data_IF_912673888400
#
_entry.id   IF_912673888400
#
_cell.length_a   1.000
_cell.length_b   1.000
_cell.length_c   1.000
_cell.angle_alpha   90.00
_cell.angle_beta   90.00
_cell.angle_gamma   90.00
#
_symmetry.space_group_name_H-M   'P 1'
#
loop_
_entity.id
_entity.type
_entity.pdbx_description
1 polymer ?
#
# COMPACT_ATOMS: atom_id res chain seq x y z
N UNK A 1 10.76 7.66 9.29
CA UNK A 1 9.52 7.89 7.92
C UNK A 1 8.76 7.96 8.97
N UNK A 2 7.87 9.37 7.83
CA UNK A 2 6.56 9.29 8.45
C UNK A 2 5.17 8.85 8.21
N UNK A 3 4.24 8.38 9.06
CA UNK A 3 2.79 8.00 8.53
C UNK A 3 1.86 9.28 8.68
N UNK A 4 1.10 8.67 7.43
CA UNK A 4 -0.11 9.62 7.18
C UNK A 4 -1.03 9.32 8.13
N UNK A 5 -1.71 9.82 8.98
CA UNK A 5 -2.90 9.74 9.67
C UNK A 5 -4.36 9.75 8.67
N UNK A 6 -5.04 8.32 8.63
CA UNK A 6 -6.10 8.13 7.73
C UNK A 6 -7.58 8.48 8.41
N UNK A 7 -6.93 8.17 9.74
CA UNK A 7 -8.44 8.77 10.58
C UNK A 7 -8.68 7.42 11.07
N UNK A 8 -9.84 7.03 11.83
CA UNK A 8 -10.19 6.44 12.77
C UNK A 8 -9.56 5.04 12.98
N UNK A 9 -8.17 5.47 13.32
CA UNK A 9 -7.15 4.82 13.92
C UNK A 9 -6.33 3.92 13.15
N UNK A 10 -5.97 4.71 11.78
CA UNK A 10 -5.06 4.14 10.55
C UNK A 10 -4.30 4.86 9.60
N UNK A 11 -3.40 4.47 9.91
CA UNK A 11 -2.43 5.16 9.35
C UNK A 11 -1.52 4.40 7.91
N UNK A 12 -1.10 5.23 6.97
CA UNK A 12 0.06 4.72 6.37
C UNK A 12 0.92 5.22 6.08
N UNK A 13 2.38 4.16 5.47
CA UNK A 13 3.44 4.67 5.16
C UNK A 13 4.10 4.26 3.73
N UNK A 14 4.48 4.76 3.33
CA UNK A 14 4.77 3.98 1.33
C UNK A 14 6.31 3.31 1.81
N UNK A 15 5.91 2.36 0.67
CA UNK A 15 7.24 1.13 0.31
C UNK A 15 7.68 2.05 -0.63
N UNK A 16 9.06 2.08 -1.02
CA UNK A 16 9.55 2.07 -2.29
C UNK A 16 10.46 0.73 -2.93
N UNK A 17 10.69 0.79 -3.77
CA UNK A 17 11.38 -0.16 -4.61
C UNK A 17 12.18 0.23 -5.49
N UNK A 18 13.49 0.28 -4.83
CA UNK A 18 14.80 0.39 -5.31
C UNK A 18 15.44 -0.51 -5.35
N UNK A 19 15.92 -1.66 -5.99
CA UNK A 19 16.70 -3.07 -6.10
C UNK A 19 17.97 -2.76 -6.28
N UNK A 20 19.22 -3.52 -6.09
CA UNK A 20 20.44 -3.31 -6.15
C UNK A 20 20.66 -3.62 -7.69
N UNK A 21 20.81 -2.88 -8.92
CA UNK A 21 20.41 -3.82 -10.40
C UNK A 21 21.88 -3.82 -10.36
N UNK A 22 23.29 -3.95 -9.64
CA UNK A 22 24.23 -4.64 -10.22
C UNK A 22 24.14 -6.15 -9.75
N UNK A 23 23.65 -6.57 -8.30
CA UNK A 23 23.12 -7.75 -8.28
C UNK A 23 21.89 -8.58 -8.76
N UNK A 24 20.91 -7.28 -9.30
CA UNK A 24 19.74 -7.41 -10.26
C UNK A 24 19.57 -7.24 -11.22
N UNK A 25 20.57 -7.61 -12.05
CA UNK A 25 20.14 -7.08 -13.40
C UNK A 25 18.94 -7.09 -14.22
N UNK A 26 18.14 -8.12 -13.90
CA UNK A 26 17.23 -8.45 -14.71
C UNK A 26 16.23 -7.44 -14.02
N UNK A 27 16.49 -6.44 -13.19
CA UNK A 27 15.20 -4.99 -12.88
C UNK A 27 16.28 -3.93 -13.91
N UNK A 28 16.89 -4.45 -14.39
CA UNK A 28 17.62 -2.72 -14.83
C UNK A 28 17.32 -2.16 -15.77
N UNK A 29 16.13 -2.86 -16.07
CA UNK A 29 14.37 -1.93 -17.24
C UNK A 29 13.95 -1.08 -16.40
N UNK A 30 13.65 -1.40 -15.13
CA UNK A 30 12.56 -1.17 -14.11
C UNK A 30 12.70 0.56 -13.30
N UNK A 31 12.55 1.33 -13.63
CA UNK A 31 12.82 2.39 -12.45
C UNK A 31 12.29 2.47 -11.21
N UNK A 32 13.13 3.19 -10.60
CA UNK A 32 13.14 3.47 -8.85
C UNK A 32 11.80 3.62 -8.74
N UNK A 33 10.50 3.41 -7.62
CA UNK A 33 9.24 3.35 -7.34
C UNK A 33 9.26 3.98 -5.83
N UNK A 34 9.00 5.28 -6.00
CA UNK A 34 9.30 5.44 -4.26
C UNK A 34 7.67 5.35 -3.75
N UNK A 35 6.69 5.09 -4.68
CA UNK A 35 5.50 4.49 -4.10
C UNK A 35 4.94 3.39 -4.51
N UNK A 36 6.11 2.60 -4.55
CA UNK A 36 5.23 1.04 -5.05
C UNK A 36 4.43 0.30 -4.55
N UNK A 37 4.39 0.17 -3.39
CA UNK A 37 2.99 -0.32 -2.38
C UNK A 37 3.01 0.69 -1.05
N UNK A 38 2.36 0.64 0.22
CA UNK A 38 1.81 1.15 1.58
C UNK A 38 2.09 -0.26 1.99
N UNK A 39 2.28 0.46 3.54
CA UNK A 39 1.84 -0.45 4.56
C UNK A 39 0.24 0.31 5.42
N UNK A 40 -0.43 0.20 5.90
CA UNK A 40 -1.33 0.55 6.29
C UNK A 40 -1.60 -0.25 7.92
N UNK A 41 -0.96 0.64 9.07
CA UNK A 41 -1.42 -0.27 10.03
C UNK A 41 -2.33 0.75 11.04
N UNK A 42 -3.58 -0.34 11.48
CA UNK A 42 -4.17 0.25 12.94
C UNK A 42 -4.27 -0.28 13.48
N UNK A 43 -5.04 0.47 14.49
CA UNK A 43 -4.89 -0.18 16.45
C UNK A 43 -6.40 -0.99 16.24
N UNK A 44 -6.23 -2.08 17.17
CA UNK A 44 -7.75 -3.09 17.31
C UNK A 44 -8.27 -2.73 18.11
N UNK A 45 -9.32 -3.41 18.47
CA UNK A 45 -9.96 -3.04 19.85
C UNK A 45 -9.09 -3.36 21.09
N UNK A 46 -8.21 -4.24 21.21
CA UNK A 46 -7.38 -4.46 22.48
C UNK A 46 -6.26 -4.12 22.25
N UNK A 47 -6.05 -2.59 22.13
CA UNK A 47 -4.47 -2.16 21.50
C UNK A 47 -3.72 -2.35 21.25
N UNK A 48 -3.60 -3.57 20.51
CA UNK A 48 -2.46 -4.32 19.67
C UNK A 48 -2.66 -3.54 18.53
N UNK A 49 -0.88 -3.35 17.72
CA UNK A 49 -1.17 -3.12 15.94
C UNK A 49 -1.01 -4.14 15.31
N UNK A 50 -2.01 -3.94 14.08
CA UNK A 50 -2.08 -4.60 13.02
C UNK A 50 -1.54 -3.95 11.86
N UNK A 51 -0.80 -4.45 11.02
CA UNK A 51 -0.20 -4.26 9.93
C UNK A 51 -0.46 -4.95 8.58
N UNK A 52 -0.59 -4.86 7.12
CA UNK A 52 -1.29 -5.61 5.64
C UNK A 52 -0.25 -4.35 5.04
N UNK A 53 0.31 -5.04 3.69
CA UNK A 53 0.94 -4.46 2.75
C UNK A 53 -0.15 -4.60 1.77
N UNK A 54 -0.19 -3.17 1.12
CA UNK A 54 -0.99 -3.44 -0.13
C UNK A 54 -0.15 -3.01 -1.28
N UNK A 55 -0.13 -3.26 -2.58
CA UNK A 55 0.61 -2.69 -3.67
C UNK A 55 0.08 -2.31 -4.65
N UNK A 56 0.28 -1.14 -5.22
CA UNK A 56 -0.40 -0.19 -6.38
C UNK A 56 -0.08 -1.00 -7.32
N UNK A 57 -1.44 -1.18 -8.35
CA UNK A 57 -1.30 -1.62 -9.79
C UNK A 57 -0.30 -0.52 -10.33
N UNK A 58 0.25 -1.29 -11.26
CA UNK A 58 1.99 -0.75 -12.38
C UNK A 58 2.59 -1.61 -12.92
N UNK A 59 2.56 -0.91 -13.86
CA UNK A 59 3.25 -1.86 -15.16
C UNK A 59 4.66 -3.11 -13.96
N UNK A 60 5.26 -1.96 -13.35
CA UNK A 60 6.45 -2.79 -12.63
C UNK A 60 6.08 -4.32 -11.55
N UNK A 61 5.21 -3.32 -11.05
CA UNK A 61 4.26 -4.42 -10.10
C UNK A 61 3.22 -5.78 -10.83
N UNK A 62 3.31 -5.54 -11.92
CA UNK A 62 2.42 -6.94 -12.49
C UNK A 62 3.70 -7.53 -13.18
N UNK A 63 4.91 -7.05 -13.58
CA UNK A 63 6.10 -7.93 -13.73
C UNK A 63 6.28 -8.45 -12.36
N UNK A 64 6.61 -7.62 -11.49
CA UNK A 64 7.10 -8.68 -10.51
C UNK A 64 6.15 -9.14 -9.24
N UNK A 65 4.97 -9.05 -9.29
CA UNK A 65 4.22 -9.68 -8.72
C UNK A 65 2.93 -10.11 -9.21
N UNK A 66 3.05 -10.90 -10.37
CA UNK A 66 1.79 -11.27 -11.20
C UNK A 66 0.82 -12.19 -10.56
N UNK A 67 0.93 -12.65 -9.42
CA UNK A 67 -0.08 -13.62 -8.66
C UNK A 67 -0.69 -12.64 -7.82
N UNK A 68 -0.12 -11.51 -7.63
CA UNK A 68 -1.01 -10.69 -6.02
C UNK A 68 -1.86 -9.77 -6.46
N UNK A 69 -2.85 -9.66 -5.73
CA UNK A 69 -3.98 -8.61 -5.89
C UNK A 69 -3.30 -6.68 -5.38
N UNK A 70 -3.35 -6.35 -6.47
CA UNK A 70 -3.05 -4.90 -6.50
C UNK A 70 -4.42 -4.00 -6.35
N UNK A 71 -4.39 -2.82 -6.12
CA UNK A 71 -5.27 -1.71 -5.72
C UNK A 71 -5.05 -0.88 -6.85
N UNK A 72 -5.86 -0.23 -7.58
CA UNK A 72 -6.10 1.03 -8.39
C UNK A 72 -5.72 2.33 -7.75
N UNK A 73 -4.91 3.10 -7.92
CA UNK A 73 -4.94 4.58 -7.47
C UNK A 73 -5.80 5.35 -8.63
N UNK A 74 -6.72 6.17 -8.25
CA UNK A 74 -7.50 7.07 -8.42
C UNK A 74 -6.99 8.16 -8.47
N UNK A 75 -6.47 8.08 -7.10
CA UNK A 75 -5.83 9.86 -6.53
C UNK A 75 -4.66 9.24 -5.72
N UNK A 76 -3.46 10.39 -6.05
CA UNK A 76 -2.59 10.24 -5.50
C UNK A 76 -2.74 11.16 -4.11
N UNK A 77 -2.96 12.07 -4.09
CA UNK A 77 -3.42 13.49 -2.88
C UNK A 77 -4.03 14.18 -3.83
N UNK A 78 -5.14 13.89 -2.65
CA UNK A 78 -5.24 13.18 -1.55
C UNK A 78 -5.72 11.57 -2.43
N UNK A 79 -5.20 10.32 -1.31
CA UNK A 79 -4.83 9.37 -1.98
C UNK A 79 -6.05 8.63 -2.20
N UNK A 80 -6.72 7.65 -3.41
CA UNK A 80 -8.15 7.46 -3.02
C UNK A 80 -7.93 5.63 -3.79
N UNK A 81 -8.03 5.01 -3.06
CA UNK A 81 -8.00 3.42 -3.87
C UNK A 81 -9.26 2.72 -4.50
N UNK A 82 -8.81 1.89 -4.94
CA UNK A 82 -10.31 0.55 -5.15
C UNK A 82 -9.33 -0.74 -5.66
N UNK A 83 -10.02 -1.86 -5.22
CA UNK A 83 -11.44 -2.21 -4.27
C UNK A 83 -10.86 -1.59 -2.90
N UNK A 84 -11.72 -1.78 -1.83
CA UNK A 84 -11.83 -1.87 -0.63
C UNK A 84 -10.86 -2.98 0.07
N UNK A 85 -10.09 -2.85 0.90
CA UNK A 85 -9.04 -2.88 1.55
C UNK A 85 -9.45 -3.92 2.80
N UNK A 86 -9.06 -5.49 2.84
CA UNK A 86 -9.76 -6.32 4.36
C UNK A 86 -8.27 -7.05 4.76
N UNK A 87 -8.09 -6.59 5.96
CA UNK A 87 -6.95 -6.95 6.75
C UNK A 87 -7.07 -8.57 7.00
N UNK A 88 -6.13 -9.38 7.40
CA UNK A 88 -6.57 -10.77 7.97
C UNK A 88 -6.59 -10.71 9.30
N UNK A 89 -7.23 -9.51 9.65
CA UNK A 89 -7.98 -9.83 11.12
C UNK A 89 -9.49 -9.37 10.76
N UNK A 90 -9.64 -9.38 9.82
CA UNK A 90 -10.95 -8.77 9.78
C UNK A 90 -11.42 -7.45 9.55
N UNK A 91 -10.59 -6.43 9.94
CA UNK A 91 -10.84 -4.81 9.39
C UNK A 91 -10.89 -4.49 8.32
N UNK A 92 -11.82 -4.28 7.37
CA UNK A 92 -12.24 -3.57 6.23
C UNK A 92 -12.39 -2.37 6.25
N UNK A 93 -12.29 -1.55 4.92
CA UNK A 93 -12.79 -0.34 4.51
C UNK A 93 -12.47 0.12 3.19
N UNK A 94 -12.41 1.31 2.59
CA UNK A 94 -12.07 1.89 2.13
C UNK A 94 -10.84 3.11 1.91
N UNK A 95 -10.15 3.44 1.24
CA UNK A 95 -9.52 4.72 1.28
C UNK A 95 -9.69 5.54 0.36
N UNK A 96 -10.20 6.85 0.80
CA UNK A 96 -11.47 8.01 -0.15
C UNK A 96 -10.48 9.27 0.49
N UNK A 97 -10.03 9.55 -0.39
CA UNK A 97 -9.80 11.37 -0.51
C UNK A 97 -8.50 11.38 0.92
N UNK A 98 -7.65 10.75 1.07
CA UNK A 98 -7.41 10.86 1.90
C UNK A 98 -7.23 10.13 3.77
N UNK A 99 -8.54 9.58 3.68
CA UNK A 99 -9.42 9.15 5.06
C UNK A 99 -9.48 7.58 4.88
N UNK A 100 -9.84 6.79 5.55
CA UNK A 100 -10.08 5.75 6.13
C UNK A 100 -11.82 5.66 6.44
N UNK A 101 -12.27 4.98 5.35
CA UNK A 101 -13.89 4.92 5.25
C UNK A 101 -13.73 3.24 5.34
N UNK A 102 -14.71 2.96 6.84
CA UNK A 102 -14.80 1.85 7.21
C UNK A 102 -16.37 1.25 6.59
N UNK A 103 -16.01 -0.42 6.10
CA UNK A 103 -17.12 -0.75 5.19
C UNK A 103 -18.36 -1.05 5.98
#
# INVERSE_FOLDING_TARGET
MSEIDLGHNHWLRWVAWSPDRELNPQYAHIPDMPRYAAIVRHTKADDSQCEGMITFDSPAARELERDRAMWNVASWDPLTLSPSLLCHCGDHGFIVDGKWIPA
#
